data_IF_608835529316
#
_entry.id   IF_608835529316
#
_cell.length_a   1.000
_cell.length_b   1.000
_cell.length_c   1.000
_cell.angle_alpha   90.00
_cell.angle_beta   90.00
_cell.angle_gamma   90.00
#
_symmetry.space_group_name_H-M   'P 1'
#
loop_
_entity.id
_entity.type
_entity.pdbx_description
1 polymer ?
#
# COMPACT_ATOMS: atom_id res chain seq x y z
N UNK A 1 48.06 19.34 60.56
CA UNK A 1 47.46 19.44 60.94
C UNK A 1 46.33 19.37 59.25
N UNK A 2 45.18 19.16 59.71
CA UNK A 2 43.84 18.95 58.61
C UNK A 2 43.78 19.30 57.13
N UNK A 3 43.58 18.06 56.27
CA UNK A 3 42.47 18.04 55.92
C UNK A 3 41.88 19.13 54.90
N UNK A 4 41.81 19.41 53.73
CA UNK A 4 40.71 18.28 52.67
C UNK A 4 40.97 18.28 51.23
N UNK A 5 40.34 17.55 50.75
CA UNK A 5 40.01 17.14 49.87
C UNK A 5 38.89 18.25 48.90
N UNK A 6 39.04 18.22 47.75
CA UNK A 6 37.99 18.77 46.55
C UNK A 6 37.82 17.99 45.59
N UNK A 7 37.28 17.43 45.33
CA UNK A 7 36.94 16.32 44.49
C UNK A 7 36.35 17.07 43.44
N UNK A 8 36.67 17.36 42.40
CA UNK A 8 35.39 17.88 41.11
C UNK A 8 35.23 16.73 40.41
N UNK A 9 33.89 16.44 40.78
CA UNK A 9 32.99 15.14 40.56
C UNK A 9 32.59 16.10 38.78
N UNK A 10 33.05 16.12 37.61
CA UNK A 10 32.29 16.08 36.67
C UNK A 10 31.39 15.07 35.88
N UNK A 11 30.23 15.72 36.57
CA UNK A 11 28.75 15.05 35.77
C UNK A 11 29.04 15.25 34.73
N UNK A 12 29.05 14.81 33.54
CA UNK A 12 28.86 14.74 32.56
C UNK A 12 27.18 14.08 32.36
N UNK A 13 26.15 15.45 31.94
CA UNK A 13 24.92 14.90 31.88
C UNK A 13 25.10 14.78 29.68
N UNK A 14 24.87 13.33 29.29
CA UNK A 14 24.44 12.68 28.38
C UNK A 14 23.28 12.54 28.19
N UNK A 15 22.52 13.77 27.68
CA UNK A 15 21.05 14.05 26.99
C UNK A 15 21.36 13.02 26.04
N UNK A 16 20.49 11.47 26.14
CA UNK A 16 20.36 10.49 24.68
C UNK A 16 18.48 11.57 24.10
N UNK A 17 19.17 12.39 23.35
CA UNK A 17 18.34 12.25 22.23
C UNK A 17 17.58 11.12 21.40
N UNK A 18 16.30 10.47 22.48
CA UNK A 18 15.61 9.55 21.09
C UNK A 18 14.87 10.45 20.18
N UNK A 19 15.64 9.87 19.04
CA UNK A 19 14.93 10.43 17.65
C UNK A 19 14.03 9.53 17.27
N UNK A 20 13.08 9.88 17.87
CA UNK A 20 11.48 8.58 17.30
C UNK A 20 11.61 8.97 15.67
N UNK A 21 12.01 8.17 15.10
CA UNK A 21 11.88 8.50 13.50
C UNK A 21 9.93 8.39 13.23
N UNK A 22 9.60 9.35 12.63
CA UNK A 22 8.34 9.11 12.47
C UNK A 22 8.11 8.24 11.05
N UNK A 23 7.80 7.06 11.34
CA UNK A 23 7.74 5.94 10.05
C UNK A 23 6.30 6.42 8.73
N UNK A 24 6.69 6.96 8.17
CA UNK A 24 5.85 7.32 7.15
C UNK A 24 4.89 6.59 6.94
N UNK A 25 3.10 7.06 6.98
CA UNK A 25 2.31 6.04 6.55
C UNK A 25 2.28 5.29 5.15
N UNK A 26 2.13 3.99 5.21
CA UNK A 26 2.06 3.00 4.13
C UNK A 26 0.45 4.01 3.09
N UNK A 27 0.70 4.15 1.78
CA UNK A 27 -0.09 4.67 0.87
C UNK A 27 -1.25 4.12 0.87
N UNK A 28 -2.42 5.02 0.48
CA UNK A 28 -3.72 3.69 0.40
C UNK A 28 -4.20 4.16 -1.02
N UNK A 29 -4.38 3.16 -1.63
CA UNK A 29 -5.39 2.92 -2.75
C UNK A 29 -6.63 2.27 -2.65
N UNK A 30 -7.59 2.90 -2.93
CA UNK A 30 -8.84 2.63 -3.41
C UNK A 30 -9.29 2.00 -3.95
N UNK A 31 -9.71 0.87 -3.91
CA UNK A 31 -10.60 -0.09 -5.17
C UNK A 31 -12.11 0.14 -5.04
N UNK A 32 -12.78 0.12 -5.93
CA UNK A 32 -14.29 -0.25 -5.87
C UNK A 32 -14.16 -1.34 -7.24
N UNK A 33 -15.50 -2.32 -6.75
CA UNK A 33 -16.09 -3.04 -7.73
C UNK A 33 -17.44 -3.47 -7.54
N UNK A 34 -18.59 -3.10 -8.91
CA UNK A 34 -19.64 -3.26 -8.35
C UNK A 34 -20.52 -2.34 -7.78
N UNK A 35 -21.74 -1.94 -7.39
CA UNK A 35 -22.38 -3.61 -8.25
C UNK A 35 -22.86 -3.63 -9.58
N UNK A 36 -22.62 -2.62 -10.39
CA UNK A 36 -22.81 -2.98 -11.56
C UNK A 36 -21.36 -3.16 -12.20
N UNK A 37 -21.27 -3.33 -13.15
CA UNK A 37 -19.53 -3.71 -14.03
C UNK A 37 -19.01 -2.61 -14.11
N UNK A 38 -18.78 -2.08 -12.91
CA UNK A 38 -17.61 -0.90 -12.69
C UNK A 38 -16.72 -1.48 -11.82
N UNK A 39 -15.49 -0.61 -11.86
CA UNK A 39 -14.16 -1.27 -11.26
C UNK A 39 -13.15 0.00 -11.83
N UNK A 40 -12.45 0.28 -10.27
CA UNK A 40 -12.07 1.77 -9.92
C UNK A 40 -10.67 1.06 -9.42
N UNK A 41 -9.85 2.27 -9.58
CA UNK A 41 -8.60 2.34 -8.26
C UNK A 41 -8.34 3.82 -8.51
N UNK A 42 -8.47 4.13 -7.22
CA UNK A 42 -7.71 5.70 -6.80
C UNK A 42 -6.75 5.33 -5.91
N UNK A 43 -5.79 6.81 -5.65
CA UNK A 43 -5.01 7.30 -4.79
C UNK A 43 -5.75 8.96 -4.16
N UNK A 44 -6.50 8.54 -2.85
CA UNK A 44 -6.85 10.10 -2.68
C UNK A 44 -8.41 10.17 -3.76
N UNK A 45 -8.62 11.08 -4.40
CA UNK A 45 -9.52 11.36 -5.31
C UNK A 45 -9.26 11.23 -6.53
N UNK A 46 -7.81 10.69 -6.97
CA UNK A 46 -7.72 10.39 -8.17
C UNK A 46 -7.26 9.26 -9.01
N UNK A 47 -7.74 8.79 -10.33
CA UNK A 47 -7.67 8.10 -10.51
C UNK A 47 -5.87 7.53 -11.00
N UNK A 48 -5.78 6.31 -10.41
CA UNK A 48 -4.48 6.05 -10.69
C UNK A 48 -4.22 5.50 -11.82
N UNK A 49 -3.25 6.29 -12.36
CA UNK A 49 -2.23 6.31 -13.60
C UNK A 49 -0.74 5.69 -13.50
N UNK A 50 -0.03 6.53 -12.58
CA UNK A 50 1.19 5.83 -12.18
C UNK A 50 1.59 6.08 -10.48
N UNK A 51 2.41 5.18 -10.42
CA UNK A 51 2.63 5.19 -8.96
C UNK A 51 4.75 4.90 -8.97
N UNK A 52 5.22 5.08 -7.69
CA UNK A 52 6.32 5.06 -6.97
C UNK A 52 6.36 3.08 -6.85
N UNK A 53 7.40 2.39 -7.29
CA UNK A 53 7.39 1.12 -6.86
C UNK A 53 7.43 1.12 -5.21
N UNK A 54 6.79 0.14 -4.34
CA UNK A 54 6.93 0.29 -3.00
C UNK A 54 5.59 -0.51 -2.59
N UNK A 55 5.10 -0.41 -0.95
CA UNK A 55 4.44 -1.26 -0.33
C UNK A 55 3.27 -0.12 -0.35
N UNK A 56 1.84 -0.85 -0.76
CA UNK A 56 0.70 0.00 -0.38
C UNK A 56 -0.62 -0.88 0.10
N UNK A 57 -1.48 -0.12 1.04
CA UNK A 57 -2.60 -0.36 1.15
C UNK A 57 -3.75 -0.37 0.31
N UNK A 58 -4.12 -1.93 -0.13
CA UNK A 58 -5.48 -1.82 -1.20
C UNK A 58 -6.76 -2.26 -0.16
N UNK A 59 -7.15 -0.65 -0.55
CA UNK A 59 -8.86 -0.74 0.45
C UNK A 59 -9.82 -0.93 -0.68
N UNK A 60 -10.10 -2.06 -1.01
CA UNK A 60 -10.97 -2.64 -1.56
C UNK A 60 -12.71 -2.73 -1.11
N UNK A 61 -13.52 -2.07 -1.94
CA UNK A 61 -14.58 -2.42 -1.31
C UNK A 61 -15.66 -2.80 -2.41
N UNK A 62 -16.10 -4.20 -2.46
CA UNK A 62 -16.28 -5.01 -2.87
C UNK A 62 -17.91 -4.76 -2.22
N UNK A 63 -18.81 -5.05 -4.06
CA UNK A 63 -20.42 -4.58 -3.93
C UNK A 63 -21.31 -5.64 -4.38
N UNK A 64 -20.76 -6.83 -4.73
CA UNK A 64 -21.84 -8.34 -5.27
C UNK A 64 -20.79 -8.58 -5.29
N UNK A 65 -22.05 -10.05 -4.93
CA UNK A 65 -21.30 -11.89 -5.02
C UNK A 65 -20.48 -12.70 -6.33
N UNK A 66 -20.89 -11.46 -7.50
CA UNK A 66 -20.46 -11.99 -8.89
C UNK A 66 -19.01 -11.33 -9.34
N UNK A 67 -18.65 -10.46 -8.77
CA UNK A 67 -17.06 -9.48 -8.94
C UNK A 67 -15.86 -10.04 -8.05
N UNK A 68 -14.88 -9.79 -8.21
CA UNK A 68 -13.83 -9.46 -7.80
C UNK A 68 -13.04 -8.79 -8.02
N UNK A 69 -11.75 -8.59 -7.12
CA UNK A 69 -10.51 -7.39 -7.77
C UNK A 69 -9.27 -8.12 -7.54
N UNK A 70 -8.74 -8.60 -8.80
CA UNK A 70 -7.33 -8.54 -8.92
C UNK A 70 -6.25 -7.59 -9.45
N UNK A 71 -5.21 -7.84 -9.20
CA UNK A 71 -4.19 -6.93 -9.87
C UNK A 71 -3.14 -8.00 -10.03
N UNK A 72 -2.69 -7.97 -11.40
CA UNK A 72 -1.87 -8.47 -12.18
C UNK A 72 -0.57 -6.89 -13.08
N UNK A 73 0.79 -7.82 -12.89
CA UNK A 73 1.94 -7.30 -13.38
C UNK A 73 2.00 -7.75 -14.96
N UNK A 74 1.38 -7.24 -15.80
CA UNK A 74 1.42 -7.40 -17.55
C UNK A 74 2.95 -7.43 -17.81
N UNK A 75 3.65 -6.35 -17.48
CA UNK A 75 4.77 -5.92 -17.94
C UNK A 75 6.03 -5.50 -17.08
N UNK A 76 7.06 -5.93 -17.60
CA UNK A 76 8.18 -5.71 -16.97
C UNK A 76 9.44 -6.20 -16.14
N UNK A 77 9.03 -7.59 -15.67
CA UNK A 77 9.35 -8.98 -15.50
C UNK A 77 8.53 -10.02 -14.83
N UNK A 78 8.77 -10.67 -13.76
CA UNK A 78 8.47 -11.95 -13.81
C UNK A 78 6.63 -11.46 -13.36
N UNK A 79 5.90 -12.82 -13.71
CA UNK A 79 4.17 -12.25 -13.21
C UNK A 79 4.14 -12.56 -12.26
N UNK A 80 3.24 -11.58 -11.81
CA UNK A 80 2.83 -10.99 -9.89
C UNK A 80 1.27 -11.38 -10.17
N UNK A 81 0.30 -11.53 -9.61
CA UNK A 81 -1.29 -11.62 -10.12
C UNK A 81 -1.71 -12.23 -8.27
N UNK A 82 -2.55 -11.21 -8.22
CA UNK A 82 -3.24 -11.32 -6.76
C UNK A 82 -4.87 -10.89 -7.03
N UNK A 83 -5.63 -11.96 -6.41
CA UNK A 83 -7.20 -11.69 -6.36
C UNK A 83 -7.10 -10.86 -4.95
N UNK A 84 -7.69 -9.81 -4.79
CA UNK A 84 -7.74 -9.15 -3.54
C UNK A 84 -9.07 -9.18 -2.68
N UNK A 85 -10.02 -9.82 -3.53
CA UNK A 85 -11.30 -9.65 -2.90
C UNK A 85 -11.56 -11.45 -3.56
N UNK A 86 -12.25 -12.21 -3.39
CA UNK A 86 -13.09 -13.53 -4.16
C UNK A 86 -14.48 -12.93 -4.44
N UNK A 87 -14.55 -13.78 -5.81
CA UNK A 87 -16.00 -13.56 -6.21
C UNK A 87 -17.09 -13.52 -5.29
N UNK A 88 -17.58 -14.44 -4.34
CA UNK A 88 -18.71 -14.63 -3.56
C UNK A 88 -18.50 -13.62 -2.23
N UNK A 89 -17.28 -12.31 -2.51
CA UNK A 89 -16.95 -11.59 -1.37
C UNK A 89 -18.01 -10.38 -1.57
N UNK A 90 -18.25 -10.16 -0.55
CA UNK A 90 -18.52 -8.93 -0.43
C UNK A 90 -18.38 -7.95 0.80
N UNK A 91 -18.33 -6.99 0.76
CA UNK A 91 -17.94 -5.82 2.00
C UNK A 91 -16.51 -5.05 1.67
N UNK A 92 -16.04 -4.90 2.67
CA UNK A 92 -14.53 -4.17 2.40
C UNK A 92 -13.47 -4.67 3.26
N UNK A 93 -12.25 -4.89 2.22
CA UNK A 93 -11.13 -6.00 2.47
C UNK A 93 -9.82 -5.23 2.36
N UNK A 94 -8.87 -4.46 3.45
CA UNK A 94 -7.75 -4.22 2.96
C UNK A 94 -6.29 -4.91 3.33
N UNK A 95 -5.70 -4.96 1.73
CA UNK A 95 -4.36 -5.83 1.58
C UNK A 95 -3.08 -4.77 1.53
N UNK A 96 -2.29 -5.48 1.93
CA UNK A 96 -0.73 -5.11 1.92
C UNK A 96 -0.14 -5.60 0.90
N UNK A 97 -0.12 -4.73 -0.34
CA UNK A 97 1.25 -5.35 -1.30
C UNK A 97 2.29 -4.90 -1.84
N UNK A 98 3.47 -5.05 -2.16
CA UNK A 98 4.30 -4.35 -2.67
C UNK A 98 4.68 -4.29 -4.15
N UNK A 99 4.43 -3.52 -4.85
CA UNK A 99 4.39 -3.32 -6.04
C UNK A 99 6.07 -2.47 -6.87
N UNK A 100 5.76 -3.78 -7.90
CA UNK A 100 6.94 -3.91 -8.36
C UNK A 100 7.07 -2.80 -9.90
N UNK A 101 8.31 -2.38 -10.31
CA UNK A 101 8.18 -1.32 -11.48
C UNK A 101 7.21 -2.33 -12.43
N UNK A 102 6.79 -1.70 -13.23
CA UNK A 102 6.30 -2.43 -14.77
C UNK A 102 4.60 -1.60 -15.06
N UNK A 103 4.18 -2.72 -15.95
CA UNK A 103 3.01 -1.82 -16.45
C UNK A 103 1.76 -2.99 -15.20
N UNK A 104 0.85 -2.92 -14.84
CA UNK A 104 -0.17 -3.11 -13.76
C UNK A 104 -1.66 -3.21 -14.73
N UNK A 105 -2.31 -3.95 -14.44
CA UNK A 105 -3.36 -3.97 -14.96
C UNK A 105 -4.20 -4.14 -12.69
N UNK A 106 -5.37 -3.68 -13.21
CA UNK A 106 -6.83 -4.14 -12.32
C UNK A 106 -7.66 -4.66 -12.63
N UNK A 107 -8.27 -6.06 -12.84
CA UNK A 107 -9.69 -6.37 -13.02
C UNK A 107 -10.62 -7.14 -12.29
N UNK A 108 -11.96 -7.63 -13.00
CA UNK A 108 -12.68 -8.70 -12.37
C UNK A 108 -12.04 -10.04 -13.26
N UNK A 109 -12.08 -10.93 -12.66
CA UNK A 109 -11.80 -12.21 -13.18
C UNK A 109 -12.88 -12.47 -14.37
N UNK A 110 -13.91 -12.49 -13.50
CA UNK A 110 -15.05 -12.63 -14.46
C UNK A 110 -15.52 -12.24 -15.55
N UNK A 111 -15.15 -10.80 -15.54
CA UNK A 111 -15.77 -9.98 -16.35
C UNK A 111 -14.41 -9.15 -17.08
N UNK A 112 -13.44 -10.34 -17.26
CA UNK A 112 -12.08 -9.24 -17.29
C UNK A 112 -11.89 -8.25 -18.79
N UNK A 113 -12.65 -8.91 -19.48
CA UNK A 113 -13.09 -7.98 -21.28
C UNK A 113 -13.83 -6.46 -20.49
N UNK A 114 -14.63 -6.21 -19.56
CA UNK A 114 -15.42 -4.95 -19.62
C UNK A 114 -14.91 -4.45 -18.49
N UNK A 115 -14.72 -5.30 -17.34
CA UNK A 115 -13.82 -4.60 -15.80
C UNK A 115 -12.51 -4.56 -15.77
N UNK A 116 -12.21 -3.26 -16.19
CA UNK A 116 -10.53 -3.55 -15.83
C UNK A 116 -9.80 -1.85 -15.78
N UNK A 117 -8.94 -1.87 -15.63
CA UNK A 117 -7.99 -0.63 -15.90
C UNK A 117 -6.56 -0.67 -15.51
N UNK A 118 -5.57 0.05 -16.35
CA UNK A 118 -4.35 -0.19 -16.19
C UNK A 118 -3.85 0.84 -15.45
N UNK A 119 -2.85 0.79 -14.89
CA UNK A 119 -1.52 1.49 -14.40
C UNK A 119 -0.51 1.48 -14.34
N UNK A 120 0.99 2.45 -14.55
CA UNK A 120 2.46 2.27 -14.51
C UNK A 120 2.54 2.28 -12.92
N UNK A 121 4.47 1.57 -12.78
CA UNK A 121 4.46 1.63 -11.55
C UNK A 121 6.14 2.15 -11.97
N UNK A 122 6.63 2.84 -11.62
CA UNK A 122 7.68 3.10 -11.96
C UNK A 122 8.90 3.36 -10.85
N UNK A 123 10.65 3.25 -10.92
CA UNK A 123 11.11 3.60 -9.92
C UNK A 123 11.03 4.56 -9.42
#
# INVERSE_FOLDING_TARGET
MKRLMIAMLAVGLAATAFLVSAQASTPKLVGKVGPDFSITLKKGTTKVKTLKAGKYLFVISDKASIHNFTIEREKGGPKIEKTLTGTMFTGKKTVAMTLKKGTWKYYCSNHESEMFGFFKVTS
#
